data_IF_284440675670
#
_entry.id   IF_284440675670
#
_cell.length_a   1.000
_cell.length_b   1.000
_cell.length_c   1.000
_cell.angle_alpha   90.00
_cell.angle_beta   90.00
_cell.angle_gamma   90.00
#
_symmetry.space_group_name_H-M   'P 1'
#
loop_
_entity.id
_entity.type
_entity.pdbx_description
1 polymer ?
#
# COMPACT_ATOMS: atom_id res chain seq x y z
N UNK A 1 -11.00 -1.50 -5.17
CA UNK A 1 -9.78 -1.59 -6.68
C UNK A 1 -8.45 -0.79 -6.30
N UNK A 2 -7.41 -1.27 -6.31
CA UNK A 2 -6.13 -0.49 -6.49
C UNK A 2 -5.35 0.48 -7.71
N UNK A 3 -5.17 1.15 -7.48
CA UNK A 3 -4.69 1.97 -8.58
C UNK A 3 -3.02 2.13 -8.37
N UNK A 4 -2.41 1.50 -9.48
CA UNK A 4 -1.00 1.84 -8.89
C UNK A 4 -0.94 3.65 -9.33
N UNK A 5 -0.11 3.66 -8.58
CA UNK A 5 0.82 5.15 -9.12
C UNK A 5 1.19 5.56 -10.72
N UNK A 6 0.78 6.78 -11.21
CA UNK A 6 0.92 7.17 -12.27
C UNK A 6 0.15 6.37 -13.28
N UNK A 7 -0.93 5.55 -12.71
CA UNK A 7 -1.93 4.90 -13.83
C UNK A 7 -2.77 6.20 -14.34
N UNK A 8 -2.94 6.06 -15.84
CA UNK A 8 -3.82 6.91 -16.41
C UNK A 8 -4.61 5.97 -16.71
N UNK A 9 -6.15 6.41 -16.17
CA UNK A 9 -7.42 5.71 -16.38
C UNK A 9 -8.33 6.47 -16.90
N UNK A 10 -8.92 5.82 -17.85
CA UNK A 10 -9.83 6.51 -19.33
C UNK A 10 -11.21 5.97 -19.54
N UNK A 11 -11.49 4.83 -18.42
CA UNK A 11 -12.62 4.00 -18.55
C UNK A 11 -13.11 3.73 -17.23
N UNK A 12 -13.83 3.10 -16.59
CA UNK A 12 -14.67 2.71 -15.27
C UNK A 12 -13.42 1.19 -15.11
N UNK A 13 -13.57 1.07 -14.31
CA UNK A 13 -12.33 0.02 -13.41
C UNK A 13 -13.56 -0.70 -12.53
N UNK A 14 -13.57 -2.08 -12.54
CA UNK A 14 -14.31 -3.22 -12.49
C UNK A 14 -13.78 -3.54 -10.93
N UNK A 15 -14.86 -3.96 -9.78
CA UNK A 15 -14.78 -4.00 -8.18
C UNK A 15 -13.47 -5.08 -8.15
N UNK A 16 -12.60 -4.78 -7.02
CA UNK A 16 -11.52 -5.68 -6.82
C UNK A 16 -10.60 -6.35 -7.63
N UNK A 17 -10.23 -5.37 -8.22
CA UNK A 17 -9.14 -5.74 -9.12
C UNK A 17 -8.23 -4.72 -8.87
N UNK A 18 -6.40 -4.71 -9.67
CA UNK A 18 -5.09 -4.10 -9.79
C UNK A 18 -5.45 -3.89 -11.03
N UNK A 19 -4.87 -2.24 -10.99
CA UNK A 19 -4.97 -1.73 -12.22
C UNK A 19 -3.36 -0.61 -11.96
N UNK A 20 -2.70 -0.67 -13.66
CA UNK A 20 -1.54 -0.06 -13.57
C UNK A 20 -1.84 0.85 -15.02
N UNK A 21 -0.58 1.44 -15.21
CA UNK A 21 0.21 1.92 -16.39
C UNK A 21 -0.81 3.36 -17.20
N UNK A 22 -0.05 3.53 -18.23
CA UNK A 22 -0.96 4.34 -19.59
C UNK A 22 -1.03 4.50 -20.68
N UNK A 23 -2.38 4.02 -21.07
CA UNK A 23 -3.64 3.85 -20.69
C UNK A 23 -3.09 2.90 -19.61
N UNK A 24 -4.14 2.58 -18.48
CA UNK A 24 -3.85 1.39 -17.19
C UNK A 24 -5.12 0.44 -17.94
N UNK A 25 -4.06 -0.73 -17.54
CA UNK A 25 -4.69 -1.99 -17.46
C UNK A 25 -5.21 -2.98 -16.27
N UNK A 26 -5.75 -3.92 -16.48
CA UNK A 26 -5.71 -4.84 -15.59
C UNK A 26 -4.85 -5.74 -15.32
N UNK A 27 -4.18 -5.95 -13.93
CA UNK A 27 -2.60 -6.78 -14.09
C UNK A 27 -3.49 -7.79 -12.84
N UNK A 28 -4.15 -8.10 -11.89
CA UNK A 28 -4.52 -9.17 -11.27
C UNK A 28 -6.03 -8.60 -10.68
N UNK A 29 -6.65 -9.75 -9.93
CA UNK A 29 -7.19 -9.35 -8.46
C UNK A 29 -6.46 -8.59 -7.39
N UNK A 30 -7.23 -7.67 -6.50
CA UNK A 30 -6.71 -7.77 -5.21
C UNK A 30 -6.44 -8.76 -4.65
N UNK A 31 -7.27 -10.23 -4.42
CA UNK A 31 -6.61 -10.90 -3.50
C UNK A 31 -5.56 -11.81 -4.61
N UNK A 32 -5.20 -11.74 -5.05
CA UNK A 32 -3.95 -12.59 -6.02
C UNK A 32 -2.63 -11.22 -5.99
N UNK A 33 -3.22 -10.16 -5.85
CA UNK A 33 -2.25 -9.00 -5.34
C UNK A 33 -1.59 -9.50 -4.01
N UNK A 34 -2.71 -9.22 -3.01
CA UNK A 34 -2.27 -9.59 -1.95
C UNK A 34 -1.06 -10.91 -1.61
N UNK A 35 -1.63 -11.92 -2.21
CA UNK A 35 -1.22 -13.21 -1.60
C UNK A 35 0.44 -12.94 -2.21
N UNK A 36 0.76 -12.35 -3.31
CA UNK A 36 2.16 -12.21 -4.09
C UNK A 36 2.58 -11.01 -3.31
N UNK A 37 2.31 -9.98 -2.88
CA UNK A 37 2.92 -9.23 -1.36
C UNK A 37 3.19 -9.98 -0.34
N UNK A 38 2.47 -10.95 0.63
CA UNK A 38 2.43 -11.73 1.30
C UNK A 38 4.35 -12.59 1.05
N UNK A 39 3.85 -13.44 0.11
CA UNK A 39 4.72 -14.25 -0.44
C UNK A 39 6.39 -13.63 -0.74
N UNK A 40 6.09 -12.39 -0.61
CA UNK A 40 7.25 -10.99 -1.07
C UNK A 40 7.53 -10.72 0.45
N UNK A 41 7.24 -10.75 1.22
CA UNK A 41 7.03 -10.35 2.64
C UNK A 41 6.97 -8.72 2.67
N UNK A 42 6.52 -8.21 1.80
CA UNK A 42 6.90 -6.28 2.11
C UNK A 42 5.25 -5.79 2.53
N UNK A 43 4.47 -6.60 3.22
CA UNK A 43 3.23 -6.34 3.74
C UNK A 43 3.79 -5.74 5.22
N UNK A 44 3.79 -4.53 5.60
CA UNK A 44 4.16 -3.90 7.15
C UNK A 44 2.66 -3.76 7.87
N UNK A 45 3.09 -3.51 9.29
CA UNK A 45 2.06 -2.80 9.97
C UNK A 45 2.19 -1.50 10.48
N UNK A 46 0.59 -0.54 9.89
CA UNK A 46 1.06 0.55 10.36
C UNK A 46 0.68 1.08 11.60
N UNK A 47 0.95 2.55 12.18
CA UNK A 47 0.60 2.56 13.60
C UNK A 47 -0.86 3.21 13.80
N UNK A 48 -1.16 3.20 14.42
CA UNK A 48 -2.81 3.51 15.07
C UNK A 48 -3.21 5.04 14.45
N UNK A 49 -2.45 5.76 14.71
CA UNK A 49 -2.09 7.07 14.65
C UNK A 49 -2.35 7.30 13.07
N UNK A 50 -1.53 6.61 12.19
CA UNK A 50 -1.47 6.87 10.61
C UNK A 50 -2.89 6.52 10.27
N UNK A 51 -3.34 5.44 11.29
CA UNK A 51 -4.13 4.15 10.44
C UNK A 51 -5.84 4.49 11.02
N UNK A 52 -5.70 5.77 11.92
CA UNK A 52 -7.01 6.60 12.16
C UNK A 52 -6.90 8.19 11.37
N UNK A 53 -6.37 8.35 10.50
CA UNK A 53 -5.91 9.14 9.42
C UNK A 53 -5.96 8.90 8.44
N UNK A 54 -6.38 7.65 7.99
CA UNK A 54 -6.71 6.55 6.65
C UNK A 54 -8.01 7.73 5.91
N UNK A 55 -8.41 8.54 5.48
CA UNK A 55 -9.78 8.44 4.71
C UNK A 55 -10.61 10.02 5.12
N UNK A 56 -9.49 10.65 6.56
CA UNK A 56 -9.78 11.62 7.08
C UNK A 56 -9.32 13.12 5.67
N UNK A 57 -8.51 12.57 4.64
CA UNK A 57 -8.22 14.19 3.79
C UNK A 57 -7.07 14.81 4.40
N UNK A 58 -6.74 14.48 6.02
CA UNK A 58 -5.51 15.69 6.19
C UNK A 58 -4.39 14.25 6.29
N UNK A 59 -3.27 15.39 6.01
CA UNK A 59 -1.76 14.58 5.71
C UNK A 59 -1.39 14.70 7.13
N UNK A 60 -0.31 13.53 7.43
CA UNK A 60 0.44 13.42 8.29
C UNK A 60 1.51 14.08 8.61
N UNK A 61 1.70 14.69 9.55
CA UNK A 61 2.68 15.18 10.06
C UNK A 61 3.77 14.86 9.76
N UNK A 62 5.37 15.84 9.89
CA UNK A 62 6.57 14.80 9.44
C UNK A 62 6.99 14.03 10.63
N UNK A 63 6.44 14.56 11.82
CA UNK A 63 6.88 13.42 12.93
C UNK A 63 6.44 12.13 13.17
N UNK A 64 4.62 11.93 12.67
CA UNK A 64 4.44 10.60 12.39
C UNK A 64 4.87 9.88 11.44
N UNK A 65 5.26 10.80 10.34
CA UNK A 65 6.03 9.74 9.10
C UNK A 65 7.76 9.53 9.79
N UNK A 66 7.77 10.43 10.60
CA UNK A 66 9.01 9.46 10.91
C UNK A 66 8.67 8.16 11.83
N UNK A 67 8.24 8.74 12.98
CA UNK A 67 7.61 7.62 13.95
C UNK A 67 7.14 5.96 13.00
N UNK A 68 6.26 6.34 11.64
CA UNK A 68 5.66 5.30 10.65
C UNK A 68 6.98 4.83 10.28
N UNK A 69 8.27 5.44 9.72
CA UNK A 69 9.43 5.12 8.98
C UNK A 69 10.22 4.22 10.27
N UNK A 70 10.47 4.67 11.24
CA UNK A 70 11.67 4.12 12.33
C UNK A 70 10.55 2.40 12.45
N UNK A 71 9.18 2.29 12.65
CA UNK A 71 8.21 1.10 12.85
C UNK A 71 8.49 0.33 11.99
N UNK A 72 8.39 0.65 10.55
CA UNK A 72 8.30 -0.08 9.53
C UNK A 72 10.04 -0.84 9.49
N UNK A 73 11.14 0.29 9.77
CA UNK A 73 12.19 -0.49 9.81
C UNK A 73 12.39 -1.15 11.09
N UNK A 74 12.05 -1.39 11.99
CA UNK A 74 12.11 -2.31 13.43
C UNK A 74 11.51 -3.21 12.56
N UNK A 75 10.25 -4.26 12.07
CA UNK A 75 10.02 -4.75 11.41
C UNK A 75 10.49 -5.64 10.64
N UNK A 76 11.04 -4.74 9.64
CA UNK A 76 12.09 -4.96 8.44
C UNK A 76 13.19 -5.67 9.32
N UNK A 77 13.56 -5.00 10.12
CA UNK A 77 14.83 -5.68 10.74
C UNK A 77 14.35 -6.90 11.31
N UNK A 78 13.65 -6.89 12.19
CA UNK A 78 13.13 -8.16 12.92
C UNK A 78 12.85 -9.54 11.84
N UNK A 79 12.26 -9.33 10.84
CA UNK A 79 11.62 -10.67 9.80
C UNK A 79 13.30 -10.72 9.48
N UNK A 80 14.30 -10.05 8.77
CA UNK A 80 15.59 -10.46 8.64
C UNK A 80 16.48 -10.92 9.02
N UNK A 81 16.45 -10.88 10.52
CA UNK A 81 17.42 -11.20 11.59
C UNK A 81 17.51 -12.89 11.95
N UNK A 82 15.99 -13.72 11.31
CA UNK A 82 16.09 -14.86 11.93
C UNK A 82 16.44 -15.53 10.18
#
# INVERSE_FOLDING_TARGET
>A
SIIGAGAVVTKDIPESVVVAGNPAKVLSSVENYMKKCEERGVLYDVTDEILKKHGTKHRATPEETEKLKESIYKQYKERNQT
#
